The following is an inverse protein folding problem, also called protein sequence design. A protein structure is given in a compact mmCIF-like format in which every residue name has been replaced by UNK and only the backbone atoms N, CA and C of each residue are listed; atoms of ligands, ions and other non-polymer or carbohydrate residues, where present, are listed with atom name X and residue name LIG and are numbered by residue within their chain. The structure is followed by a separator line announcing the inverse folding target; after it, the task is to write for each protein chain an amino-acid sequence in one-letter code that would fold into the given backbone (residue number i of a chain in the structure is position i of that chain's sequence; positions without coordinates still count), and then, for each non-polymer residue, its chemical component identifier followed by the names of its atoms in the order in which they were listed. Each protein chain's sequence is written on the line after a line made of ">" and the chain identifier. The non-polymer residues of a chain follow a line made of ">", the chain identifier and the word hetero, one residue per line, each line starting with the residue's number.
data_IF_124145998491
#
_entry.id   IF_124145998491
#
_cell.length_a   1.000
_cell.length_b   1.000
_cell.length_c   1.000
_cell.angle_alpha   90.00
_cell.angle_beta   90.00
_cell.angle_gamma   90.00
#
_symmetry.space_group_name_H-M   'P 1'
#
loop_
_entity.id
_entity.type
_entity.pdbx_description
1 polymer ?
#
# COMPACT_ATOMS: atom_id res chain seq x y z
N UNK A 1 8.98 -25.83 -18.68
CA UNK A 1 7.71 -24.34 -18.74
C UNK A 1 8.77 -23.51 -19.62
N UNK A 2 8.75 -23.00 -19.86
CA UNK A 2 9.02 -21.77 -20.89
C UNK A 2 8.51 -20.66 -20.01
N UNK A 3 9.84 -20.08 -19.27
CA UNK A 3 9.99 -18.63 -18.84
C UNK A 3 9.81 -17.75 -19.77
N UNK A 4 8.29 -17.37 -19.65
CA UNK A 4 8.04 -15.95 -20.47
C UNK A 4 8.50 -14.88 -20.04
N UNK A 5 9.28 -14.23 -21.12
CA UNK A 5 10.67 -13.29 -20.31
C UNK A 5 9.71 -12.21 -19.98
N UNK A 6 9.92 -11.75 -18.51
CA UNK A 6 8.87 -10.50 -17.94
C UNK A 6 9.42 -9.41 -18.42
N UNK A 7 10.91 -9.09 -19.79
CA UNK A 7 10.92 -8.63 -20.27
C UNK A 7 10.21 -7.78 -21.37
N UNK A 8 8.85 -8.60 -21.52
CA UNK A 8 7.94 -7.67 -22.35
C UNK A 8 6.77 -7.25 -21.66
N UNK A 9 7.16 -6.94 -20.35
CA UNK A 9 6.07 -5.73 -19.93
C UNK A 9 5.82 -4.65 -20.34
N UNK A 10 5.13 -3.83 -20.81
CA UNK A 10 4.76 -2.88 -21.10
C UNK A 10 4.70 -1.61 -19.68
N UNK A 11 5.57 -0.91 -19.95
CA UNK A 11 5.52 0.03 -18.62
C UNK A 11 5.60 1.14 -19.42
N UNK A 12 4.51 1.51 -18.66
CA UNK A 12 3.83 3.00 -18.62
C UNK A 12 4.07 3.76 -17.49
N UNK A 13 4.12 5.28 -17.40
CA UNK A 13 4.56 6.17 -18.82
C UNK A 13 5.27 5.38 -19.08
N UNK A 14 6.17 6.16 -20.48
CA UNK A 14 7.61 5.66 -21.12
C UNK A 14 8.07 6.99 -20.20
N UNK A 15 9.66 7.40 -20.31
CA UNK A 15 10.42 8.10 -19.35
C UNK A 15 10.30 9.98 -20.50
N UNK A 16 9.51 9.94 -21.43
CA UNK A 16 9.49 11.22 -21.71
C UNK A 16 7.91 12.12 -21.18
N UNK A 17 7.22 11.16 -21.50
CA UNK A 17 5.44 10.65 -20.47
C UNK A 17 5.86 11.05 -19.06
N UNK A 18 6.20 10.37 -18.12
CA UNK A 18 6.83 10.34 -17.16
C UNK A 18 7.63 11.60 -16.98
N UNK A 19 8.54 12.01 -17.22
CA UNK A 19 9.43 13.37 -17.39
C UNK A 19 8.11 14.62 -17.51
N UNK A 20 7.35 14.37 -18.38
CA UNK A 20 6.05 15.22 -18.32
C UNK A 20 4.72 15.69 -17.22
N UNK A 21 5.23 14.53 -16.61
CA UNK A 21 3.95 14.50 -15.75
C UNK A 21 4.97 14.65 -14.16
N UNK A 22 6.27 14.43 -14.33
CA UNK A 22 6.89 15.32 -12.92
C UNK A 22 6.93 16.78 -12.97
N UNK A 23 6.68 17.27 -14.17
CA UNK A 23 6.77 19.09 -14.00
C UNK A 23 5.53 19.48 -13.35
N UNK A 24 4.18 19.19 -13.09
CA UNK A 24 3.01 19.88 -12.75
C UNK A 24 3.13 18.53 -10.99
N UNK A 25 3.31 17.88 -11.23
CA UNK A 25 3.42 16.49 -9.95
C UNK A 25 4.15 16.51 -8.86
N UNK A 26 3.95 16.06 -7.75
CA UNK A 26 4.72 15.36 -6.82
C UNK A 26 4.74 13.56 -6.16
N UNK A 27 4.16 13.17 -6.87
CA UNK A 27 4.05 11.71 -6.95
C UNK A 27 3.93 11.58 -8.55
N UNK A 28 4.17 10.49 -9.05
CA UNK A 28 3.80 9.79 -10.51
C UNK A 28 4.34 8.54 -10.33
N UNK A 29 2.90 7.41 -11.00
CA UNK A 29 2.95 6.25 -10.98
C UNK A 29 3.53 5.80 -12.24
N UNK A 30 4.67 4.66 -11.87
CA UNK A 30 4.83 3.82 -13.12
C UNK A 30 4.03 2.45 -12.57
N UNK A 31 3.82 1.88 -14.17
CA UNK A 31 2.87 0.70 -14.01
C UNK A 31 3.17 -0.14 -15.44
N UNK A 32 2.68 -1.37 -15.15
CA UNK A 32 2.57 -2.36 -15.99
C UNK A 32 1.12 -3.35 -15.80
N UNK A 33 0.78 -3.78 -16.70
CA UNK A 33 -0.02 -4.86 -16.57
C UNK A 33 0.24 -6.16 -17.14
N UNK A 34 -0.06 -7.31 -16.31
CA UNK A 34 0.07 -8.74 -16.29
C UNK A 34 -1.29 -9.49 -16.20
N UNK A 35 -1.15 -10.68 -16.36
CA UNK A 35 -2.15 -11.94 -16.60
C UNK A 35 -2.01 -12.31 -15.43
N UNK A 36 -3.10 -12.64 -14.52
CA UNK A 36 -2.99 -13.31 -13.22
C UNK A 36 -4.69 -14.24 -13.01
N UNK A 37 -4.47 -15.13 -13.91
CA UNK A 37 -5.23 -16.44 -13.93
C UNK A 37 -5.23 -17.51 -13.30
N UNK A 38 -3.81 -17.38 -12.29
CA UNK A 38 -3.35 -18.70 -11.37
C UNK A 38 -3.52 -18.34 -10.18
N UNK A 39 -3.64 -17.11 -9.78
CA UNK A 39 -2.98 -16.58 -8.03
C UNK A 39 -4.59 -16.31 -7.42
N UNK A 40 -4.79 -16.38 -6.39
CA UNK A 40 -5.25 -15.46 -5.23
C UNK A 40 -4.93 -14.56 -4.99
N UNK A 41 -5.20 -13.28 -4.41
CA UNK A 41 -4.83 -12.04 -3.64
C UNK A 41 -4.58 -12.74 -2.50
N UNK A 42 -5.15 -13.53 -1.73
CA UNK A 42 -4.44 -13.96 -0.13
C UNK A 42 -2.80 -14.43 -0.63
N UNK A 43 -2.93 -15.37 -1.77
CA UNK A 43 -1.72 -15.91 -2.19
C UNK A 43 -0.63 -15.15 -2.49
N UNK A 44 -0.85 -14.02 -3.54
CA UNK A 44 -0.07 -13.38 -3.95
C UNK A 44 0.48 -12.64 -2.65
N UNK A 45 -0.59 -12.19 -2.05
CA UNK A 45 0.01 -11.46 -0.33
C UNK A 45 1.15 -11.99 -0.03
N UNK A 46 1.25 -13.36 0.42
CA UNK A 46 2.13 -14.00 0.47
C UNK A 46 3.36 -14.38 0.24
N UNK A 47 2.76 -14.27 -1.38
CA UNK A 47 4.63 -14.21 -1.83
C UNK A 47 5.16 -13.05 -1.84
N UNK A 48 4.44 -11.74 -1.99
CA UNK A 48 4.57 -10.18 -2.38
C UNK A 48 5.43 -9.80 -0.94
N UNK A 49 4.36 -10.08 -0.10
CA UNK A 49 4.39 -9.05 0.97
C UNK A 49 5.85 -10.16 2.24
N UNK A 50 4.78 -11.12 2.19
CA UNK A 50 5.94 -12.46 3.36
C UNK A 50 5.44 -11.99 4.66
N UNK A 51 6.79 -11.82 5.17
CA UNK A 51 6.77 -11.62 6.51
C UNK A 51 7.27 -9.45 6.82
N UNK A 52 7.04 -9.08 5.84
CA UNK A 52 7.36 -7.89 5.90
C UNK A 52 6.41 -7.06 5.80
N UNK A 53 6.14 -5.77 6.43
CA UNK A 53 5.17 -5.01 6.34
C UNK A 53 4.35 -4.42 5.25
N UNK A 54 3.24 -5.18 5.16
CA UNK A 54 2.16 -4.47 3.84
C UNK A 54 0.76 -4.75 4.28
N UNK A 55 0.12 -4.46 3.21
CA UNK A 55 -1.53 -4.79 3.56
C UNK A 55 -2.08 -5.50 2.25
N UNK A 56 -3.44 -5.80 2.80
CA UNK A 56 -3.88 -6.73 2.25
C UNK A 56 -5.61 -5.93 2.01
N UNK A 57 -6.26 -5.50 1.06
CA UNK A 57 -7.86 -5.06 0.63
C UNK A 57 -8.33 -5.71 0.39
N UNK A 58 -8.99 -6.31 0.62
CA UNK A 58 -10.03 -7.20 -0.44
C UNK A 58 -11.54 -6.84 0.11
N UNK A 59 -12.35 -6.63 -0.88
CA UNK A 59 -14.11 -6.64 -0.57
C UNK A 59 -14.50 -7.84 -1.09
N UNK A 60 -15.16 -8.60 -0.12
CA UNK A 60 -15.76 -9.79 -0.02
C UNK A 60 -17.36 -8.92 0.26
N UNK A 61 -17.98 -9.35 -0.99
CA UNK A 61 -19.58 -8.96 -0.90
C UNK A 61 -20.34 -10.46 -1.47
N UNK A 62 -21.26 -11.09 -0.27
CA UNK A 62 -21.86 -12.28 -0.57
C UNK A 62 -22.94 -11.96 -1.92
N UNK A 63 -22.97 -11.23 -2.53
CA UNK A 63 -24.13 -11.52 -4.01
C UNK A 63 -23.48 -10.07 -4.79
N UNK A 64 -22.65 -9.99 -6.14
CA UNK A 64 -23.35 -8.95 -7.51
C UNK A 64 -22.49 -7.85 -7.40
N UNK A 65 -22.10 -7.19 -7.25
CA UNK A 65 -20.89 -6.06 -7.58
C UNK A 65 -19.79 -5.36 -7.29
N UNK A 66 -19.68 -5.33 -6.18
CA UNK A 66 -18.66 -4.92 -5.49
C UNK A 66 -17.61 -5.32 -5.07
N UNK A 67 -17.15 -6.43 -5.57
CA UNK A 67 -15.51 -7.41 -5.11
C UNK A 67 -14.93 -7.52 -6.42
N UNK A 68 -14.88 -6.15 -6.97
CA UNK A 68 -14.21 -6.22 -8.33
C UNK A 68 -12.77 -5.80 -8.30
N UNK A 69 -12.17 -5.07 -7.12
CA UNK A 69 -10.90 -4.95 -6.85
C UNK A 69 -10.43 -5.76 -5.54
N UNK A 70 -8.98 -6.15 -5.49
CA UNK A 70 -8.11 -6.52 -4.52
C UNK A 70 -6.72 -5.48 -4.73
N UNK A 71 -6.49 -4.85 -3.29
CA UNK A 71 -5.24 -3.90 -3.41
C UNK A 71 -4.04 -5.06 -2.32
N UNK A 72 -2.78 -4.84 -2.85
CA UNK A 72 -1.79 -5.74 -2.07
C UNK A 72 -0.68 -4.35 -2.12
N UNK A 73 -0.36 -4.16 -1.01
CA UNK A 73 0.49 -2.85 -0.84
C UNK A 73 1.87 -3.54 0.00
N UNK A 74 3.37 -2.92 -0.67
CA UNK A 74 4.04 -3.32 0.54
C UNK A 74 5.43 -1.82 0.15
N UNK A 75 6.03 -2.05 0.97
CA UNK A 75 7.22 -0.92 0.52
C UNK A 75 7.20 0.21 1.02
N UNK A 76 6.14 1.00 2.04
CA UNK A 76 5.56 2.45 1.61
C UNK A 76 6.70 3.29 1.55
N UNK A 77 6.95 4.44 1.28
CA UNK A 77 7.74 5.44 1.26
C UNK A 77 8.25 6.00 2.39
N UNK A 78 7.13 6.19 3.50
CA UNK A 78 7.68 6.49 4.37
C UNK A 78 6.29 6.24 5.51
N UNK A 79 6.27 6.02 6.67
CA UNK A 79 5.14 5.70 7.69
C UNK A 79 5.19 7.22 8.82
N UNK A 80 3.73 7.45 9.43
CA UNK A 80 3.93 8.54 10.41
C UNK A 80 3.28 7.41 10.97
N UNK A 81 3.64 7.87 12.40
CA UNK A 81 3.23 7.03 13.58
C UNK A 81 2.93 8.00 14.53
N UNK A 82 1.67 7.82 15.37
CA UNK A 82 1.80 8.69 16.76
C UNK A 82 1.49 7.88 18.21
N UNK A 83 2.33 8.23 19.16
CA UNK A 83 2.02 7.86 19.68
C UNK A 83 2.39 8.58 21.33
N UNK A 84 1.48 8.56 22.17
CA UNK A 84 1.45 9.56 23.49
C UNK A 84 1.40 11.35 22.66
N UNK A 85 0.65 11.56 21.84
CA UNK A 85 0.56 12.87 21.01
C UNK A 85 1.91 13.11 20.69
N UNK A 86 2.65 12.59 20.29
CA UNK A 86 4.09 12.78 19.82
C UNK A 86 4.03 12.15 18.02
N UNK A 87 4.36 12.38 17.40
CA UNK A 87 4.20 11.96 15.96
C UNK A 87 6.05 11.25 15.43
N UNK A 88 6.23 10.25 14.94
CA UNK A 88 7.50 9.79 14.38
C UNK A 88 7.48 9.68 13.19
N UNK A 89 8.50 9.79 12.05
CA UNK A 89 8.72 9.60 10.81
C UNK A 89 9.61 8.17 10.62
N UNK A 90 9.07 7.58 10.17
CA UNK A 90 10.25 5.97 9.57
C UNK A 90 10.09 5.69 8.05
N UNK A 91 11.44 6.16 7.72
CA UNK A 91 11.42 6.30 6.00
C UNK A 91 11.24 7.67 5.77
N UNK A 92 11.02 8.04 4.52
CA UNK A 92 10.88 9.56 4.04
C UNK A 92 9.53 10.00 3.70
N UNK A 93 8.62 10.55 4.12
CA UNK A 93 7.65 11.59 3.14
C UNK A 93 8.17 12.72 2.92
N UNK A 94 9.06 13.13 2.54
CA UNK A 94 8.94 14.34 1.39
C UNK A 94 9.15 15.47 2.08
N UNK A 95 8.66 15.54 3.35
CA UNK A 95 8.14 16.88 3.64
C UNK A 95 8.70 16.66 5.93
N UNK A 96 8.76 17.72 5.98
CA UNK A 96 9.43 17.76 7.53
C UNK A 96 7.82 18.04 8.59
N UNK A 97 8.42 16.50 9.45
CA UNK A 97 7.37 16.70 10.38
C UNK A 97 7.45 17.32 11.85
N UNK A 98 6.90 18.20 12.57
CA UNK A 98 7.06 18.34 13.47
C UNK A 98 6.32 17.39 14.72
N UNK A 99 7.44 16.92 15.79
CA UNK A 99 6.84 16.07 16.51
C UNK A 99 5.73 16.13 17.50
N UNK A 100 5.67 17.47 17.71
CA UNK A 100 4.36 18.03 18.47
C UNK A 100 3.03 18.61 17.97
N UNK A 101 3.44 18.46 16.16
CA UNK A 101 1.85 18.83 15.42
C UNK A 101 1.12 17.64 15.97
N UNK A 102 -0.34 17.53 15.88
CA UNK A 102 -1.32 16.68 15.61
C UNK A 102 -0.95 15.66 14.79
N UNK A 103 -1.63 14.44 14.64
CA UNK A 103 -1.77 13.68 13.58
C UNK A 103 -2.29 14.02 12.05
N UNK A 104 -3.56 14.88 12.57
CA UNK A 104 -4.69 15.09 11.57
C UNK A 104 -3.89 16.34 10.65
N UNK A 105 -2.65 17.69 11.75
CA UNK A 105 -2.56 18.38 10.74
C UNK A 105 -1.66 17.74 9.88
N UNK A 106 -0.47 16.83 10.38
CA UNK A 106 0.46 16.42 9.34
C UNK A 106 -0.55 15.49 8.24
N UNK A 107 -1.39 15.16 8.55
CA UNK A 107 -2.46 14.51 7.35
C UNK A 107 -2.51 15.44 6.32
N UNK A 108 -3.00 16.67 7.19
CA UNK A 108 -3.55 17.88 6.22
C UNK A 108 -1.95 18.43 4.71
N UNK A 109 -1.54 18.37 5.84
CA UNK A 109 0.19 19.16 5.57
C UNK A 109 0.57 17.73 4.02
N UNK A 110 0.55 16.42 4.85
CA UNK A 110 0.86 15.56 3.65
C UNK A 110 -0.03 15.48 2.08
N UNK A 111 -1.33 15.58 2.55
CA UNK A 111 -2.50 15.39 1.15
C UNK A 111 -2.11 17.01 0.69
N UNK A 112 -2.06 17.90 0.97
CA UNK A 112 -1.74 19.07 0.52
C UNK A 112 -0.60 19.35 -0.58
N UNK A 113 0.65 18.63 0.36
CA UNK A 113 1.64 18.72 -0.73
C UNK A 113 1.62 17.76 -1.45
N UNK A 114 1.24 16.17 -1.58
CA UNK A 114 1.33 15.22 -2.67
C UNK A 114 0.09 15.27 -3.56
N UNK A 115 0.64 15.69 -5.04
CA UNK A 115 -0.29 15.34 -6.02
C UNK A 115 -0.10 14.58 -6.69
N UNK A 116 -1.01 13.58 -7.27
CA UNK A 116 -0.73 12.68 -8.25
C UNK A 116 -1.43 12.77 -9.92
N UNK A 117 -0.96 12.35 -10.36
CA UNK A 117 -2.16 12.90 -11.85
C UNK A 117 -2.96 11.84 -12.28
N UNK A 118 -4.72 12.44 -12.81
CA UNK A 118 -5.45 11.25 -12.78
C UNK A 118 -5.18 10.75 -14.24
N UNK A 119 -5.23 9.60 -14.29
CA UNK A 119 -4.88 9.08 -15.47
C UNK A 119 -6.24 7.79 -15.26
N UNK A 120 -6.82 7.38 -16.58
CA UNK A 120 -8.26 7.00 -16.59
C UNK A 120 -7.83 5.18 -16.84
N UNK A 121 -6.30 4.75 -16.71
CA UNK A 121 -6.17 3.45 -17.21
C UNK A 121 -5.47 2.71 -15.51
N UNK A 122 -5.22 3.92 -14.49
CA UNK A 122 -5.02 3.55 -12.74
C UNK A 122 -6.62 2.77 -12.84
N UNK A 123 -6.13 1.99 -11.95
CA UNK A 123 -7.47 0.90 -10.30
C UNK A 123 -7.68 2.55 -9.45
N UNK A 124 -8.95 2.29 -9.24
CA UNK A 124 -9.31 3.78 -8.33
C UNK A 124 -8.63 3.97 -7.15
N UNK A 125 -7.61 3.04 -6.71
CA UNK A 125 -6.63 3.22 -5.65
C UNK A 125 -5.11 2.79 -6.06
N UNK A 126 -4.29 3.61 -6.47
CA UNK A 126 -2.88 3.64 -7.25
C UNK A 126 -2.03 4.34 -6.48
N UNK A 127 -2.55 5.05 -5.29
CA UNK A 127 -1.55 5.85 -4.12
C UNK A 127 -2.61 6.34 -3.18
N UNK A 128 -1.61 7.28 -2.80
CA UNK A 128 -2.30 8.01 -1.24
C UNK A 128 -1.38 7.41 0.13
N UNK A 129 -2.61 7.35 1.34
CA UNK A 129 -2.25 7.19 2.72
C UNK A 129 -2.62 6.04 3.09
N UNK A 130 -2.34 5.07 3.84
CA UNK A 130 -2.90 3.87 3.94
C UNK A 130 -2.83 3.44 5.18
N UNK A 131 -3.38 3.12 6.35
CA UNK A 131 -3.16 2.88 8.26
C UNK A 131 -4.16 2.57 8.79
N UNK A 132 -4.34 3.33 10.22
CA UNK A 132 -5.38 3.63 10.85
C UNK A 132 -5.50 4.26 11.70
N UNK A 133 -5.95 5.20 12.23
CA UNK A 133 -6.61 6.03 13.33
C UNK A 133 -7.63 5.65 14.33
N UNK A 134 -6.15 5.40 15.64
CA UNK A 134 -6.98 4.75 16.85
C UNK A 134 -8.21 5.70 17.09
N UNK A 135 -8.88 5.21 18.31
CA UNK A 135 -10.31 6.42 18.75
C UNK A 135 -9.66 7.56 19.57
N UNK A 136 -8.39 7.43 19.67
CA UNK A 136 -7.51 8.23 20.97
C UNK A 136 -7.53 9.74 19.40
N UNK A 137 -7.11 9.51 18.43
CA UNK A 137 -6.78 10.86 17.66
C UNK A 137 -8.18 11.65 17.81
N UNK A 138 -9.09 11.18 18.17
CA UNK A 138 -10.17 12.47 18.43
C UNK A 138 -10.08 13.15 19.09
N UNK A 139 -9.20 13.49 20.56
CA UNK A 139 -8.57 14.27 21.31
C UNK A 139 -7.99 15.68 20.63
N UNK A 140 -7.32 15.42 19.37
CA UNK A 140 -6.77 16.57 18.54
C UNK A 140 -7.82 17.49 18.75
N UNK A 141 -9.25 17.30 18.56
CA UNK A 141 -9.82 18.37 17.83
C UNK A 141 -11.19 18.27 18.95
N UNK A 142 -11.42 17.17 19.85
CA UNK A 142 -12.56 17.39 21.30
C UNK A 142 -11.76 16.89 22.56
N UNK A 143 -12.50 18.34 23.42
CA UNK A 143 -11.63 18.04 25.30
C UNK A 143 -12.60 16.93 25.81
N UNK A 144 -11.42 15.58 25.61
CA UNK A 144 -11.96 14.20 26.29
C UNK A 144 -11.05 14.23 27.91
N UNK A 145 -12.13 14.38 28.84
CA UNK A 145 -11.27 14.22 29.87
C UNK A 145 -11.22 12.32 30.71
N UNK A 146 -10.79 12.13 31.87
CA UNK A 146 -10.32 11.12 32.26
C UNK A 146 -9.56 9.68 30.78
N UNK A 147 -8.55 10.21 30.49
CA UNK A 147 -7.75 9.21 29.60
C UNK A 147 -7.81 8.24 30.42
N UNK A 148 -8.09 6.80 29.65
CA UNK A 148 -7.51 5.52 30.35
C UNK A 148 -6.29 5.29 30.46
N UNK A 149 -5.84 4.30 31.09
CA UNK A 149 -4.73 3.72 31.17
C UNK A 149 -4.18 3.25 29.82
N UNK A 150 -3.12 3.23 29.17
CA UNK A 150 -2.92 2.72 27.99
C UNK A 150 -1.66 1.31 28.31
N UNK A 151 -3.05 0.29 28.62
CA UNK A 151 -1.85 -0.93 28.99
C UNK A 151 -1.66 -1.75 27.84
N UNK A 152 -1.90 -1.18 26.44
CA UNK A 152 -1.65 -2.27 25.47
C UNK A 152 0.02 -1.91 24.70
N UNK A 153 -0.06 -0.54 24.84
CA UNK A 153 1.18 -0.06 24.00
C UNK A 153 1.48 0.25 22.97
N UNK A 154 -0.09 0.18 21.98
CA UNK A 154 0.08 0.52 20.67
C UNK A 154 -0.14 1.55 20.34
N UNK A 155 0.18 2.33 19.22
CA UNK A 155 0.34 3.62 18.78
C UNK A 155 -1.17 3.79 18.57
N UNK A 156 -1.67 5.01 18.59
CA UNK A 156 -2.45 6.36 18.22
C UNK A 156 -3.40 5.96 16.96
N UNK A 157 -2.10 6.21 16.32
CA UNK A 157 -2.48 6.04 14.67
C UNK A 157 -0.97 5.82 13.46
N UNK A 158 -1.13 5.04 12.74
CA UNK A 158 -0.13 4.16 11.39
C UNK A 158 -0.53 4.90 10.40
N UNK A 159 0.26 5.87 9.83
CA UNK A 159 -0.51 5.69 8.44
C UNK A 159 0.77 6.15 7.54
N UNK A 160 0.85 5.21 6.80
CA UNK A 160 2.15 4.80 5.51
C UNK A 160 1.60 5.26 4.11
N UNK A 161 2.57 6.07 3.71
CA UNK A 161 2.46 6.81 1.99
C UNK A 161 2.40 5.49 1.57
N UNK A 162 1.67 4.95 0.30
CA UNK A 162 1.85 3.50 -0.59
C UNK A 162 2.75 4.27 -1.53
N UNK A 163 4.04 2.80 -1.33
CA UNK A 163 5.24 2.79 -2.58
C UNK A 163 4.92 1.96 -3.35
N UNK A 164 4.57 0.64 -3.45
CA UNK A 164 4.26 -0.18 -4.46
C UNK A 164 2.77 -1.17 -4.35
N UNK A 165 2.50 -1.64 -5.33
CA UNK A 165 0.91 -2.11 -5.12
C UNK A 165 0.77 -3.19 -6.35
N UNK A 166 0.30 -4.09 -5.74
CA UNK A 166 -0.38 -4.89 -6.79
C UNK A 166 -1.77 -4.78 -7.07
N UNK A 167 -2.23 -4.57 -8.09
CA UNK A 167 -3.77 -3.99 -7.96
C UNK A 167 -4.34 -5.55 -9.01
N UNK A 168 -5.90 -6.13 -8.13
CA UNK A 168 -6.20 -7.37 -9.00
C UNK A 168 -7.72 -6.49 -9.31
N UNK A 169 -7.80 -6.72 -10.86
CA UNK A 169 -8.79 -6.38 -11.14
C UNK A 169 -9.73 -8.13 -11.77
N UNK A 170 -10.39 -8.74 -11.08
CA UNK A 170 -11.42 -9.33 -11.02
C UNK A 170 -12.01 -10.26 -12.22
N UNK A 171 -12.61 -8.93 -12.72
CA UNK A 171 -13.32 -8.90 -13.61
C UNK A 171 -12.43 -8.59 -15.13
N UNK A 172 -11.30 -8.13 -15.25
CA UNK A 172 -10.42 -8.05 -16.50
C UNK A 172 -9.49 -9.45 -16.22
N UNK A 173 -9.79 -10.19 -15.45
CA UNK A 173 -8.17 -11.00 -14.79
C UNK A 173 -6.74 -10.89 -15.01
N UNK A 174 -6.64 -9.52 -14.49
CA UNK A 174 -5.55 -8.50 -14.64
C UNK A 174 -4.98 -8.11 -13.77
N UNK A 175 -3.18 -7.90 -13.14
CA UNK A 175 -3.03 -7.33 -11.93
C UNK A 175 -2.43 -6.06 -12.79
N UNK A 176 -2.63 -5.26 -12.11
CA UNK A 176 -1.62 -3.66 -12.35
C UNK A 176 -0.16 -3.94 -11.06
N UNK A 177 0.74 -4.05 -11.49
CA UNK A 177 1.93 -3.94 -10.91
C UNK A 177 2.26 -2.28 -11.00
N UNK A 178 2.47 -2.11 -10.10
CA UNK A 178 2.74 -0.04 -9.52
C UNK A 178 3.79 0.41 -9.04
N UNK A 179 4.30 1.26 -9.12
CA UNK A 179 5.59 1.86 -7.97
C UNK A 179 5.15 3.15 -8.33
N UNK A 180 4.78 3.91 -7.03
CA UNK A 180 4.74 5.59 -6.97
C UNK A 180 5.91 6.30 -6.88
N UNK A 181 6.47 7.53 -7.67
CA UNK A 181 7.68 8.08 -7.48
C UNK A 181 7.38 9.31 -6.90
N UNK A 182 7.87 9.61 -5.77
CA UNK A 182 8.01 10.78 -5.18
C UNK A 182 9.07 11.81 -5.72
N UNK A 183 8.43 13.23 -6.36
CA UNK A 183 9.20 13.70 -7.10
C UNK A 183 9.26 15.36 -5.90
N UNK A 184 10.54 15.49 -5.95
CA UNK A 184 11.23 16.72 -5.06
C UNK A 184 12.46 17.42 -6.13
N UNK A 185 12.65 18.77 -6.07
CA UNK A 185 13.14 19.66 -6.62
C UNK A 185 14.81 18.83 -6.93
N UNK A 186 15.27 18.07 -6.21
CA UNK A 186 16.87 17.49 -5.93
C UNK A 186 16.53 16.49 -6.81
N UNK A 187 15.41 15.45 -7.04
CA UNK A 187 15.41 14.16 -7.69
C UNK A 187 15.53 14.31 -9.30
N UNK A 188 16.48 13.33 -9.42
CA UNK A 188 17.20 12.86 -10.41
C UNK A 188 15.91 11.80 -11.22
N UNK A 189 15.05 12.59 -12.15
CA UNK A 189 14.25 11.98 -13.12
C UNK A 189 14.40 10.00 -13.38
N UNK A 190 15.44 10.36 -13.91
CA UNK A 190 16.33 9.02 -14.95
C UNK A 190 16.31 8.18 -13.64
N UNK A 191 16.96 8.67 -12.66
CA UNK A 191 17.31 7.62 -11.63
C UNK A 191 16.04 7.01 -11.31
N UNK A 192 14.76 7.55 -10.87
CA UNK A 192 13.96 7.33 -10.16
C UNK A 192 12.90 6.33 -10.82
N UNK A 193 12.70 7.19 -12.12
CA UNK A 193 11.94 5.96 -13.30
C UNK A 193 13.00 4.54 -13.44
N UNK A 194 13.89 4.64 -13.60
CA UNK A 194 14.58 3.24 -13.74
C UNK A 194 14.31 2.50 -12.21
N UNK A 195 14.52 3.33 -11.10
CA UNK A 195 14.42 2.53 -10.17
C UNK A 195 12.65 1.94 -9.93
N UNK A 196 11.83 2.67 -9.72
CA UNK A 196 10.46 2.54 -10.12
C UNK A 196 10.19 1.18 -11.32
N UNK A 197 10.98 0.96 -12.51
CA UNK A 197 10.75 -0.19 -13.75
C UNK A 197 11.32 -1.28 -12.75
N UNK A 198 12.54 -1.18 -11.82
CA UNK A 198 13.01 -1.88 -11.60
C UNK A 198 11.85 -2.89 -10.11
N UNK A 199 11.85 -2.15 -9.87
CA UNK A 199 10.81 -2.38 -8.31
C UNK A 199 9.29 -2.92 -9.28
N UNK A 200 8.78 -2.74 -10.31
CA UNK A 200 7.94 -3.33 -11.00
C UNK A 200 8.21 -4.83 -11.41
N UNK A 201 9.54 -4.68 -11.72
CA UNK A 201 10.33 -6.22 -12.45
C UNK A 201 10.10 -7.11 -11.09
N UNK A 202 10.69 -6.45 -9.77
CA UNK A 202 10.69 -7.11 -8.76
C UNK A 202 9.45 -7.76 -8.09
N UNK A 203 8.74 -6.62 -8.13
CA UNK A 203 7.03 -7.63 -7.90
C UNK A 203 6.61 -8.61 -8.43
N UNK A 204 6.46 -8.50 -10.11
CA UNK A 204 6.36 -9.44 -11.04
C UNK A 204 7.08 -10.81 -10.62
N UNK A 205 8.18 -10.54 -10.14
CA UNK A 205 9.34 -11.68 -10.01
C UNK A 205 9.03 -12.15 -8.77
N UNK A 206 8.58 -11.74 -7.23
CA UNK A 206 8.39 -11.84 -6.41
C UNK A 206 6.31 -12.67 -6.46
N UNK A 207 5.69 -11.73 -7.24
CA UNK A 207 4.15 -12.31 -7.45
C UNK A 207 4.41 -13.72 -8.50
N UNK A 208 5.47 -13.98 -8.51
CA UNK A 208 5.42 -15.32 -9.75
C UNK A 208 6.28 -16.50 -8.84
N UNK A 209 6.97 -16.48 -7.68
CA UNK A 209 7.29 -17.21 -7.12
C UNK A 209 6.55 -18.55 -6.65
N UNK A 210 7.38 -19.75 -6.60
CA UNK A 210 6.59 -20.97 -5.61
C UNK A 210 6.24 -20.82 -4.07
N UNK A 211 5.11 -20.68 -4.10
CA UNK A 211 4.83 -21.18 -2.38
C UNK A 211 4.29 -22.68 -2.14
N UNK A 212 5.31 -23.17 -0.98
CA UNK A 212 5.34 -24.37 -0.75
C UNK A 212 4.10 -24.29 0.64
N UNK A 213 2.67 -24.13 0.36
CA UNK A 213 1.49 -24.37 1.07
C UNK A 213 0.73 -25.39 1.64
N UNK A 214 0.82 -26.05 2.77
CA UNK A 214 -0.02 -26.71 2.90
C UNK A 214 -1.44 -26.55 2.63
N UNK A 215 -2.11 -27.34 1.84
CA UNK A 215 -3.79 -27.52 2.05
C UNK A 215 -3.84 -27.40 3.59
N UNK A 216 -5.01 -26.46 3.87
CA UNK A 216 -5.86 -26.48 5.61
C UNK A 216 -6.50 -27.46 5.17
N UNK A 217 -7.02 -28.40 5.76
CA UNK A 217 -8.20 -28.85 6.14
C UNK A 217 -9.38 -27.95 6.51
N UNK A 218 -10.57 -28.11 6.12
CA UNK A 218 -11.76 -27.50 6.68
C UNK A 218 -11.94 -27.77 8.25
N UNK A 219 -11.89 -27.16 9.04
CA UNK A 219 -12.38 -26.80 10.52
C UNK A 219 -14.10 -27.85 10.53
N UNK A 220 -13.73 -29.27 11.26
CA UNK A 220 -14.81 -29.95 11.68
C UNK A 220 -16.20 -28.89 12.40
N UNK A 221 -17.21 -29.13 11.95
CA UNK A 221 -17.61 -28.14 12.91
C UNK A 221 -18.09 -28.61 14.71
N UNK A 222 -17.93 -29.98 14.44
CA UNK A 222 -17.85 -30.40 15.80
C UNK A 222 -16.42 -30.54 17.04
N UNK A 223 -15.44 -29.36 16.19
CA UNK A 223 -14.19 -29.33 17.02
C UNK A 223 -14.41 -27.90 17.85
N UNK A 224 -13.83 -28.20 19.20
CA UNK A 224 -14.39 -27.19 20.06
C UNK A 224 -13.75 -25.70 19.22
N UNK A 225 -14.31 -24.57 19.62
CA UNK A 225 -14.02 -23.14 19.26
C UNK A 225 -13.22 -23.17 20.22
N UNK A 226 -11.84 -22.82 19.95
CA UNK A 226 -10.25 -22.55 20.46
C UNK A 226 -11.07 -21.85 21.84
N UNK A 227 -10.62 -21.49 23.30
CA UNK A 227 -10.67 -20.48 24.27
C UNK A 227 -9.85 -19.42 24.10
N UNK A 228 -10.78 -18.02 23.45
CA UNK A 228 -10.08 -17.07 23.18
C UNK A 228 -9.81 -16.45 24.78
N UNK A 229 -8.41 -16.61 25.45
CA UNK A 229 -8.27 -15.43 26.38
C UNK A 229 -8.22 -14.51 26.02
N UNK A 230 -8.52 -13.32 26.82
CA UNK A 230 -8.27 -12.02 26.21
C UNK A 230 -7.12 -11.82 27.70
N UNK A 231 -6.03 -11.27 27.54
CA UNK A 231 -4.90 -10.91 28.62
C UNK A 231 -5.39 -9.32 28.72
#
# INVERSE_FOLDING_TARGET
>A
RRDAPLHLMRIRPDFDEFAALAADHTVVPVWAEVLADLTTPVAAFARVVGDNEGFLLESVDNGDRWSRWSFIGRRPQGTLVSKDGRLQVIGDLGIDIDPEEGMLTALERLLAHYRSPELDDLPPLHGGLIGYLGYDVVREVEHLPNVPADDLGHPDAVISMIGELAVYDHWRQRVTLLANVVINDDTDLQAAYDTAVAQIHQLADDGARAIDEPLMSLPDPSDPIPEVTST
#
